data_IF_966110933565
#
_entry.id   IF_966110933565
#
_cell.length_a   1.000
_cell.length_b   1.000
_cell.length_c   1.000
_cell.angle_alpha   90.00
_cell.angle_beta   90.00
_cell.angle_gamma   90.00
#
_symmetry.space_group_name_H-M   'P 1'
#
loop_
_entity.id
_entity.type
_entity.pdbx_description
1 polymer ?
#
# COMPACT_ATOMS: atom_id res chain seq x y z
N UNK A 1 18.10 16.24 36.43
CA UNK A 1 16.92 15.75 35.49
C UNK A 1 15.82 15.71 36.94
N UNK A 2 14.68 17.14 36.91
CA UNK A 2 13.93 17.10 37.40
C UNK A 2 13.01 16.27 37.21
N UNK A 3 11.73 15.67 38.24
CA UNK A 3 10.67 15.27 38.23
C UNK A 3 9.65 15.70 37.18
N UNK A 4 9.84 17.28 36.87
CA UNK A 4 8.75 17.88 35.65
C UNK A 4 9.92 17.24 33.82
N UNK A 5 10.77 17.22 33.52
CA UNK A 5 11.64 16.98 32.73
C UNK A 5 11.62 15.52 33.22
N UNK A 6 11.83 14.36 33.72
CA UNK A 6 11.38 13.16 33.65
C UNK A 6 10.06 12.63 33.28
N UNK A 7 8.94 13.61 33.37
CA UNK A 7 7.79 13.49 33.03
C UNK A 7 7.40 13.89 31.56
N UNK A 8 7.81 14.91 31.48
CA UNK A 8 7.72 15.45 29.73
C UNK A 8 8.32 14.39 29.02
N UNK A 9 9.62 13.91 29.25
CA UNK A 9 10.24 12.49 28.46
C UNK A 9 9.37 11.42 28.67
N UNK A 10 8.63 10.97 29.33
CA UNK A 10 8.08 10.29 29.82
C UNK A 10 6.65 10.16 28.76
N UNK A 11 6.24 10.70 28.51
CA UNK A 11 5.08 11.77 27.57
C UNK A 11 5.31 11.61 26.31
N UNK A 12 6.52 12.21 25.89
CA UNK A 12 6.91 12.69 24.63
C UNK A 12 7.13 10.79 24.11
N UNK A 13 7.64 10.36 24.97
CA UNK A 13 8.35 8.52 24.53
C UNK A 13 6.96 7.66 24.29
N UNK A 14 5.79 8.67 24.70
CA UNK A 14 4.29 7.48 24.61
C UNK A 14 4.00 8.11 23.17
N UNK A 15 3.88 9.26 23.08
CA UNK A 15 2.92 9.65 21.62
C UNK A 15 3.71 9.42 21.17
N UNK A 16 4.77 8.98 20.84
CA UNK A 16 5.45 8.54 19.70
C UNK A 16 5.56 7.18 19.52
N UNK A 17 5.62 6.12 20.82
CA UNK A 17 4.97 4.70 20.56
C UNK A 17 3.59 4.91 19.63
N UNK A 18 2.55 5.79 20.10
CA UNK A 18 1.52 5.73 19.60
C UNK A 18 1.29 5.92 18.14
N UNK A 19 2.60 6.88 17.77
CA UNK A 19 2.35 7.33 16.40
C UNK A 19 2.96 6.67 15.76
N UNK A 20 3.70 5.71 15.95
CA UNK A 20 4.64 4.17 14.65
C UNK A 20 3.35 3.18 15.46
N UNK A 21 2.44 2.75 16.46
CA UNK A 21 1.33 2.29 16.20
C UNK A 21 0.62 2.37 14.66
N UNK A 22 -0.08 3.65 14.73
CA UNK A 22 -1.04 4.24 13.82
C UNK A 22 -0.26 3.80 12.41
N UNK A 23 0.80 3.90 12.88
CA UNK A 23 1.69 4.27 11.36
C UNK A 23 1.71 2.63 10.89
N UNK A 24 2.19 1.68 11.86
CA UNK A 24 2.37 0.48 11.58
C UNK A 24 0.47 -0.46 11.02
N UNK A 25 -0.95 -0.23 11.65
CA UNK A 25 -1.86 -0.21 11.01
C UNK A 25 -1.98 0.14 10.24
N UNK A 26 -1.49 1.31 9.59
CA UNK A 26 -1.93 2.22 8.06
C UNK A 26 -1.37 1.19 7.31
N UNK A 27 0.43 0.99 7.76
CA UNK A 27 0.79 -0.24 6.86
C UNK A 27 0.33 -1.50 5.99
N UNK A 28 -0.26 -1.79 7.38
CA UNK A 28 -0.86 -2.83 7.59
C UNK A 28 -1.99 -3.32 6.22
N UNK A 29 -2.68 -2.04 6.47
CA UNK A 29 -4.06 -1.90 5.76
C UNK A 29 -3.52 -1.32 4.12
N UNK A 30 -2.31 -0.69 4.17
CA UNK A 30 -2.22 -0.44 2.49
C UNK A 30 -1.53 -1.81 1.74
N UNK A 31 -1.02 -2.68 2.75
CA UNK A 31 -0.58 -3.86 2.35
C UNK A 31 -1.73 -4.97 2.14
N UNK A 32 -2.64 -4.88 2.58
CA UNK A 32 -4.19 -5.60 2.31
C UNK A 32 -4.71 -4.99 0.96
N UNK A 33 -4.87 -3.77 0.61
CA UNK A 33 -5.19 -3.26 -0.51
C UNK A 33 -4.84 -3.67 -1.36
N UNK A 34 -3.19 -3.45 -1.49
CA UNK A 34 -2.37 -3.78 -2.67
C UNK A 34 -2.60 -5.13 -2.74
N UNK A 35 -2.30 -5.96 -1.87
CA UNK A 35 -2.61 -7.49 -2.29
C UNK A 35 -3.98 -7.95 -2.89
N UNK A 36 -4.88 -7.36 -2.57
CA UNK A 36 -6.08 -7.48 -3.55
C UNK A 36 -6.05 -6.48 -4.79
N UNK A 37 -5.72 -5.42 -4.95
CA UNK A 37 -5.25 -4.77 -6.39
C UNK A 37 -4.64 -5.84 -7.30
N UNK A 38 -3.51 -6.46 -6.58
CA UNK A 38 -2.85 -7.66 -7.36
C UNK A 38 -3.46 -8.37 -7.52
N UNK A 39 -4.46 -9.30 -7.08
CA UNK A 39 -5.39 -10.41 -7.18
C UNK A 39 -6.47 -9.73 -8.64
N UNK A 40 -6.80 -8.26 -8.28
CA UNK A 40 -8.20 -7.76 -9.26
C UNK A 40 -7.18 -7.69 -10.93
N UNK A 41 -5.98 -7.32 -10.53
CA UNK A 41 -5.32 -6.88 -11.86
C UNK A 41 -4.79 -8.57 -12.35
N UNK A 42 -4.07 -9.11 -11.47
CA UNK A 42 -4.18 -10.71 -12.45
C UNK A 42 -5.50 -10.97 -12.78
N UNK A 43 -6.30 -11.22 -12.53
CA UNK A 43 -7.46 -11.63 -13.27
C UNK A 43 -7.89 -10.73 -14.57
N UNK A 44 -8.00 -9.48 -14.22
CA UNK A 44 -7.73 -8.86 -15.49
C UNK A 44 -7.39 -9.39 -16.64
N UNK A 45 -5.93 -9.42 -16.33
CA UNK A 45 -4.96 -9.76 -17.29
C UNK A 45 -5.00 -11.89 -18.09
N UNK A 46 -5.42 -12.53 -16.83
CA UNK A 46 -5.17 -13.73 -16.88
C UNK A 46 -5.87 -14.43 -16.43
N UNK A 47 -7.42 -13.95 -15.56
CA UNK A 47 -8.95 -14.92 -15.87
C UNK A 47 -9.50 -14.18 -16.61
N UNK A 48 -9.93 -13.06 -17.19
CA UNK A 48 -10.86 -12.96 -17.50
C UNK A 48 -10.97 -13.49 -19.07
N UNK A 49 -11.79 -14.19 -19.73
CA UNK A 49 -12.14 -14.63 -21.03
C UNK A 49 -12.69 -13.56 -21.81
N UNK A 50 -13.76 -12.94 -21.52
CA UNK A 50 -14.31 -11.91 -22.60
C UNK A 50 -13.70 -10.82 -22.50
N UNK A 51 -12.71 -10.67 -23.97
CA UNK A 51 -12.06 -9.88 -24.39
C UNK A 51 -12.75 -7.94 -24.58
N UNK A 52 -13.92 -7.94 -23.69
CA UNK A 52 -15.00 -6.37 -23.75
C UNK A 52 -13.88 -5.62 -23.66
N UNK A 53 -13.97 -4.41 -24.15
CA UNK A 53 -13.13 -3.14 -23.76
C UNK A 53 -12.34 -2.11 -22.69
N UNK A 54 -13.14 -2.73 -21.72
CA UNK A 54 -12.92 -2.29 -20.34
C UNK A 54 -11.55 -2.76 -19.40
N UNK A 55 -10.94 -3.73 -19.75
CA UNK A 55 -10.04 -4.00 -19.34
C UNK A 55 -8.45 -2.93 -19.36
N UNK A 56 -8.89 -2.39 -20.27
CA UNK A 56 -7.70 -1.59 -19.78
C UNK A 56 -7.78 -0.60 -19.03
N UNK A 57 -8.98 0.12 -19.14
CA UNK A 57 -9.65 1.33 -18.23
C UNK A 57 -9.79 0.80 -16.33
N UNK A 58 -10.04 -0.56 -16.58
CA UNK A 58 -10.20 -0.99 -15.02
C UNK A 58 -8.37 -1.24 -14.56
N UNK A 59 -8.10 -1.91 -15.68
CA UNK A 59 -6.13 -1.91 -15.28
C UNK A 59 -5.65 -0.46 -14.86
N UNK A 60 -5.96 0.53 -15.71
CA UNK A 60 -5.71 2.10 -15.63
C UNK A 60 -6.20 2.25 -14.15
N UNK A 61 -7.30 2.13 -14.08
CA UNK A 61 -7.96 2.72 -12.54
C UNK A 61 -7.67 2.04 -11.56
N UNK A 62 -6.90 0.99 -11.26
CA UNK A 62 -5.87 -0.09 -10.38
C UNK A 62 -4.83 0.64 -10.08
N UNK A 63 -3.82 0.70 -11.24
CA UNK A 63 -2.45 1.50 -11.40
C UNK A 63 -2.72 2.97 -10.95
N UNK A 64 -3.67 3.91 -10.95
CA UNK A 64 -3.76 4.80 -10.61
C UNK A 64 -4.16 5.51 -8.65
N UNK A 65 -4.83 3.93 -8.74
CA UNK A 65 -5.22 4.05 -7.46
C UNK A 65 -4.33 3.74 -6.32
N UNK A 66 -3.08 2.51 -7.30
CA UNK A 66 -2.10 2.10 -6.02
C UNK A 66 -1.25 3.27 -6.67
N UNK A 67 -1.06 4.22 -7.36
CA UNK A 67 -0.23 5.31 -7.41
C UNK A 67 -0.34 6.59 -6.51
N UNK A 68 -1.77 6.75 -6.03
CA UNK A 68 -2.44 7.35 -4.62
C UNK A 68 -1.70 7.24 -3.27
N UNK A 69 -1.74 5.84 -3.54
CA UNK A 69 -1.48 5.40 -1.87
C UNK A 69 -0.12 5.08 -1.83
N UNK A 70 0.76 4.73 -2.57
CA UNK A 70 1.87 4.21 -2.57
C UNK A 70 2.91 5.38 -3.54
N UNK A 71 2.78 6.72 -4.08
CA UNK A 71 3.53 7.62 -4.81
C UNK A 71 4.08 6.56 -6.24
N UNK A 72 3.84 5.17 -6.52
CA UNK A 72 4.34 4.92 -7.60
C UNK A 72 3.14 3.56 -8.09
N UNK A 73 2.80 4.32 -9.30
CA UNK A 73 1.81 3.50 -10.25
C UNK A 73 1.89 2.17 -10.62
N UNK A 74 3.58 1.61 -10.78
CA UNK A 74 4.11 0.23 -11.26
C UNK A 74 4.08 -0.07 -10.18
N UNK A 75 3.90 -0.28 -8.70
CA UNK A 75 4.11 -1.48 -7.74
C UNK A 75 3.48 -2.43 -7.95
N UNK A 76 2.66 -2.70 -8.83
CA UNK A 76 1.84 -3.99 -8.98
C UNK A 76 2.23 -4.48 -10.14
N UNK A 77 3.03 -3.70 -11.56
CA UNK A 77 3.18 -4.55 -12.51
C UNK A 77 4.79 -5.53 -11.98
N UNK A 78 4.27 -6.86 -12.85
CA UNK A 78 5.30 -8.12 -12.63
C UNK A 78 6.68 -6.81 -12.48
N UNK A 79 7.69 -7.34 -12.06
CA UNK A 79 9.28 -7.08 -12.11
C UNK A 79 8.96 -7.91 -13.06
N UNK A 80 9.70 -7.97 -14.60
CA UNK A 80 9.76 -8.76 -15.40
C UNK A 80 11.27 -9.03 -15.33
N UNK A 81 10.98 -10.55 -14.59
CA UNK A 81 12.32 -11.47 -14.41
C UNK A 81 13.00 -11.46 -16.15
N UNK A 82 14.43 -11.01 -15.94
CA UNK A 82 15.08 -11.07 -17.41
C UNK A 82 14.90 -12.59 -17.64
N UNK A 83 14.56 -13.10 -18.45
CA UNK A 83 14.79 -14.73 -19.63
C UNK A 83 15.70 -13.87 -20.18
N UNK A 84 17.01 -14.46 -19.90
CA UNK A 84 18.35 -14.70 -20.79
C UNK A 84 18.90 -14.58 -19.87
#
# INVERSE_FOLDING_TARGET
>A
MTKAENRAAARAWHQERMRQRAEEVRAEAVAADLAELGRLRHYLIFGRKDRRADREKLMSAIDDYVGEMTGDRTALHAKNHKCG
#
